data_IF_421993655064
#
_entry.id   IF_421993655064
#
_cell.length_a   1.000
_cell.length_b   1.000
_cell.length_c   1.000
_cell.angle_alpha   90.00
_cell.angle_beta   90.00
_cell.angle_gamma   90.00
#
_symmetry.space_group_name_H-M   'P 1'
#
loop_
_entity.id
_entity.type
_entity.pdbx_description
1 polymer ?
#
# COMPACT_ATOMS: atom_id res chain seq x y z
N UNK A 1 -1.72 12.60 1.65
CA UNK A 1 -1.20 11.03 1.06
C UNK A 1 -0.16 10.97 0.27
N UNK A 2 0.80 9.79 0.44
CA UNK A 2 1.88 9.61 -0.66
C UNK A 2 1.29 8.23 -1.52
N UNK A 3 1.32 8.26 -2.49
CA UNK A 3 0.92 7.32 -3.74
C UNK A 3 2.28 6.82 -4.26
N UNK A 4 2.39 5.20 -4.40
CA UNK A 4 3.38 4.89 -5.35
C UNK A 4 2.55 4.22 -6.80
N UNK A 5 3.28 4.19 -7.68
CA UNK A 5 2.46 3.83 -9.32
C UNK A 5 3.77 2.75 -9.53
N UNK A 6 3.11 1.47 -9.46
CA UNK A 6 4.08 0.58 -10.32
C UNK A 6 3.70 0.18 -11.64
N UNK A 7 3.83 0.92 -13.06
CA UNK A 7 3.49 1.04 -14.09
C UNK A 7 4.63 0.78 -15.40
N UNK A 8 5.36 0.11 -15.89
CA UNK A 8 6.15 -0.02 -17.06
C UNK A 8 5.70 1.02 -18.16
N UNK A 9 3.97 0.67 -18.37
CA UNK A 9 3.87 1.60 -19.95
C UNK A 9 3.71 3.15 -19.78
N UNK A 10 4.57 3.56 -20.19
CA UNK A 10 4.49 5.00 -20.32
C UNK A 10 3.29 5.73 -20.73
N UNK A 11 2.53 5.22 -21.66
CA UNK A 11 1.49 6.10 -22.33
C UNK A 11 0.29 5.90 -21.32
N UNK A 12 0.26 4.92 -20.63
CA UNK A 12 -0.80 4.80 -19.66
C UNK A 12 -0.75 5.34 -18.21
N UNK A 13 0.44 5.99 -17.80
CA UNK A 13 1.20 6.11 -16.79
C UNK A 13 0.79 7.83 -16.81
N UNK A 14 1.18 8.10 -18.04
CA UNK A 14 0.83 9.75 -18.43
C UNK A 14 -0.87 10.09 -18.65
N UNK A 15 -1.59 8.99 -18.78
CA UNK A 15 -2.56 9.28 -18.73
C UNK A 15 -3.36 9.34 -17.16
N UNK A 16 -2.74 8.49 -16.31
CA UNK A 16 -3.12 8.36 -15.05
C UNK A 16 -2.61 9.61 -14.52
N UNK A 17 -1.34 10.05 -14.07
CA UNK A 17 -0.82 10.93 -13.77
C UNK A 17 -1.88 12.16 -14.32
N UNK A 18 -2.27 12.60 -15.46
CA UNK A 18 -3.29 13.69 -15.42
C UNK A 18 -4.60 13.48 -14.76
N UNK A 19 -5.20 12.10 -14.60
CA UNK A 19 -6.48 11.92 -14.40
C UNK A 19 -6.12 11.78 -12.75
N UNK A 20 -4.71 11.86 -11.82
CA UNK A 20 -4.71 11.82 -10.56
C UNK A 20 -4.24 13.42 -10.06
N UNK A 21 -3.70 14.21 -10.67
CA UNK A 21 -3.15 15.48 -10.77
C UNK A 21 -4.01 16.19 -10.48
N UNK A 22 -5.07 16.17 -10.76
CA UNK A 22 -6.49 17.36 -10.90
C UNK A 22 -7.07 16.91 -8.89
N UNK A 23 -6.37 15.80 -8.48
CA UNK A 23 -6.83 15.79 -7.04
C UNK A 23 -6.13 16.25 -6.34
N UNK A 24 -5.76 17.06 -5.54
CA UNK A 24 -5.14 18.58 -4.91
C UNK A 24 -4.84 17.95 -3.06
N UNK A 25 -4.80 16.28 -3.15
CA UNK A 25 -4.89 15.46 -2.13
C UNK A 25 -3.30 14.52 -2.03
N UNK A 26 -2.70 14.60 -2.68
CA UNK A 26 -2.01 13.68 -3.19
C UNK A 26 -0.73 15.05 -2.89
N UNK A 27 -0.03 14.40 -2.19
CA UNK A 27 1.18 15.14 -1.60
C UNK A 27 2.71 14.79 -2.64
N UNK A 28 2.41 13.25 -2.45
CA UNK A 28 3.88 12.94 -3.11
C UNK A 28 3.55 11.85 -3.89
N UNK A 29 4.16 11.54 -5.26
CA UNK A 29 3.95 10.63 -6.15
C UNK A 29 5.33 9.84 -6.40
N UNK A 30 5.42 8.62 -5.96
CA UNK A 30 6.33 8.30 -6.58
C UNK A 30 6.57 6.84 -7.56
N UNK A 31 6.84 7.02 -8.89
CA UNK A 31 6.34 5.80 -9.92
C UNK A 31 7.96 5.00 -10.21
N UNK A 32 7.19 3.76 -10.22
CA UNK A 32 8.35 2.57 -10.43
C UNK A 32 8.22 1.80 -11.28
N UNK A 33 9.12 2.04 -12.36
CA UNK A 33 8.92 0.50 -13.67
C UNK A 33 8.50 -0.73 -13.50
N UNK A 34 8.68 -0.79 -11.99
CA UNK A 34 8.67 -2.64 -12.00
C UNK A 34 8.49 -2.73 -9.82
N UNK A 35 8.05 -4.13 -10.11
CA UNK A 35 8.08 -4.28 -8.79
C UNK A 35 9.38 -4.22 -7.73
N UNK A 36 10.20 -4.57 -8.35
CA UNK A 36 11.28 -5.15 -7.40
C UNK A 36 11.88 -3.58 -6.73
N UNK A 37 11.90 -2.34 -7.97
CA UNK A 37 12.03 -1.13 -7.42
C UNK A 37 11.43 -0.38 -6.65
N UNK A 38 9.98 -0.89 -6.79
CA UNK A 38 9.07 -0.64 -5.61
C UNK A 38 9.67 -0.71 -4.35
N UNK A 39 9.60 -2.55 -3.97
CA UNK A 39 10.13 -2.71 -2.44
C UNK A 39 11.56 -3.04 -2.08
N UNK A 40 12.55 -2.35 -2.95
CA UNK A 40 13.75 -1.84 -2.36
C UNK A 40 13.92 -0.19 -2.20
N UNK A 41 13.02 0.49 -2.19
CA UNK A 41 12.96 1.89 -2.64
C UNK A 41 13.37 2.24 -0.77
N UNK A 42 12.72 1.86 0.01
CA UNK A 42 12.89 2.36 1.48
C UNK A 42 12.39 3.39 1.97
N UNK A 43 11.57 3.78 1.01
CA UNK A 43 10.01 4.78 1.41
C UNK A 43 8.74 4.15 1.63
N UNK A 44 7.88 4.89 2.26
CA UNK A 44 6.58 4.11 2.85
C UNK A 44 5.44 4.99 2.02
N UNK A 45 4.67 4.39 1.46
CA UNK A 45 3.60 4.99 0.60
C UNK A 45 2.37 4.18 1.00
N UNK A 46 1.64 5.44 1.17
CA UNK A 46 -0.27 5.29 1.73
C UNK A 46 -0.87 4.59 0.91
N UNK A 47 -0.85 4.46 -0.38
CA UNK A 47 -1.36 3.78 -1.17
C UNK A 47 -0.32 3.30 -2.36
N UNK A 48 -0.98 1.80 -3.10
CA UNK A 48 -0.52 1.25 -3.94
C UNK A 48 -1.01 1.46 -5.38
N UNK A 49 -0.93 1.92 -6.55
CA UNK A 49 -1.24 1.48 -8.34
C UNK A 49 -0.85 0.46 -8.60
N UNK A 50 -0.82 -0.46 -8.54
CA UNK A 50 -0.19 -1.30 -9.21
C UNK A 50 -0.65 -1.78 -10.87
N UNK A 51 -0.13 -2.02 -11.69
CA UNK A 51 -0.63 -2.26 -13.21
C UNK A 51 -0.09 -4.12 -12.80
N UNK A 52 -1.54 -4.77 -12.84
CA UNK A 52 -1.68 -6.32 -12.89
C UNK A 52 -0.21 -6.62 -14.22
N UNK A 53 -0.52 -5.92 -15.24
CA UNK A 53 0.17 -6.68 -16.72
C UNK A 53 2.04 -6.75 -16.22
N UNK A 54 2.28 -5.33 -15.54
CA UNK A 54 3.46 -5.23 -15.23
C UNK A 54 4.37 -6.12 -13.67
N UNK A 55 3.37 -6.11 -12.63
CA UNK A 55 3.71 -6.88 -12.01
C UNK A 55 3.85 -9.04 -11.98
N UNK A 56 2.33 -9.23 -12.74
CA UNK A 56 2.06 -10.66 -13.20
C UNK A 56 1.55 -10.94 -11.87
N UNK A 57 0.93 -12.07 -12.10
CA UNK A 57 0.54 -13.06 -11.15
C UNK A 57 1.30 -13.41 -9.62
N UNK A 58 2.95 -13.30 -10.17
CA UNK A 58 3.48 -13.44 -9.13
C UNK A 58 4.52 -12.45 -8.02
N UNK A 59 3.76 -11.18 -9.03
CA UNK A 59 3.61 -9.70 -8.57
C UNK A 59 2.70 -9.83 -7.17
N UNK A 60 1.00 -9.89 -7.92
CA UNK A 60 0.24 -10.39 -6.94
C UNK A 60 0.33 -11.09 -5.60
N UNK A 61 0.93 -12.09 -5.82
CA UNK A 61 1.59 -12.60 -4.58
C UNK A 61 2.57 -12.24 -3.57
N UNK A 62 3.55 -11.67 -4.23
CA UNK A 62 4.43 -10.92 -3.30
C UNK A 62 4.00 -9.74 -3.00
N UNK A 63 2.98 -8.93 -3.36
CA UNK A 63 2.51 -7.98 -2.72
C UNK A 63 1.69 -8.66 -1.28
N UNK A 64 1.30 -9.49 -2.07
CA UNK A 64 0.38 -10.48 -0.72
C UNK A 64 0.67 -10.97 0.50
N UNK A 65 2.27 -11.15 0.29
CA UNK A 65 2.55 -11.31 1.03
C UNK A 65 3.51 -10.99 1.92
N UNK A 66 4.17 -9.35 1.25
CA UNK A 66 4.54 -8.38 1.53
C UNK A 66 5.81 -7.56 0.67
N UNK A 67 5.19 -6.33 0.60
CA UNK A 67 5.97 -4.96 1.13
C UNK A 67 4.85 -4.19 1.66
N UNK A 68 5.57 -4.15 2.67
CA UNK A 68 4.37 -2.95 3.54
C UNK A 68 3.04 -3.34 4.12
N UNK A 69 2.66 -3.72 5.26
CA UNK A 69 1.50 -4.22 5.39
C UNK A 69 0.51 -3.38 5.48
N UNK A 70 1.10 -2.25 5.30
CA UNK A 70 -0.19 -1.24 5.78
C UNK A 70 -0.54 -0.42 4.46
N UNK A 71 -0.16 -0.49 3.46
CA UNK A 71 -0.59 0.67 2.25
C UNK A 71 -1.56 -0.07 1.64
N UNK A 72 -2.60 0.48 1.09
CA UNK A 72 -3.94 0.56 0.66
C UNK A 72 -3.50 0.45 -0.83
N UNK A 73 -4.27 -0.76 -1.38
CA UNK A 73 -3.42 -1.64 -2.68
C UNK A 73 -5.43 -1.10 -3.86
N UNK A 74 -4.59 -1.13 -5.00
CA UNK A 74 -5.57 -0.57 -5.56
C UNK A 74 -4.76 -1.21 -7.51
N UNK A 75 -5.37 -2.45 -7.88
CA UNK A 75 -5.12 -3.15 -8.93
C UNK A 75 -5.11 -1.84 -10.12
N UNK A 76 -4.57 -2.05 -11.60
CA UNK A 76 -4.67 -1.67 -12.67
C UNK A 76 -5.00 -2.61 -13.45
N UNK A 77 -5.76 -2.71 -14.82
CA UNK A 77 -6.27 -4.02 -15.18
C UNK A 77 -6.56 -3.52 -16.60
N UNK A 78 -6.16 -4.53 -17.67
CA UNK A 78 -6.86 -4.11 -18.88
C UNK A 78 -8.43 -4.82 -19.33
N UNK A 79 -8.34 -6.02 -18.37
CA UNK A 79 -9.63 -6.83 -18.29
C UNK A 79 -9.71 -7.25 -16.81
N UNK A 80 -11.08 -8.49 -16.76
CA UNK A 80 -11.22 -8.77 -15.66
C UNK A 80 -10.99 -10.21 -15.01
N UNK A 81 -10.07 -10.51 -15.82
CA UNK A 81 -9.59 -11.87 -15.76
C UNK A 81 -8.59 -12.16 -14.45
N UNK A 82 -8.17 -11.15 -14.17
CA UNK A 82 -7.45 -10.93 -12.74
C UNK A 82 -7.96 -10.76 -11.11
N UNK A 83 -9.08 -11.18 -11.25
CA UNK A 83 -9.84 -10.33 -10.20
C UNK A 83 -9.72 -11.79 -9.23
N UNK A 84 -9.88 -12.56 -9.25
CA UNK A 84 -10.19 -13.82 -8.56
C UNK A 84 -8.70 -13.79 -7.38
N UNK A 85 -7.68 -13.17 -8.67
CA UNK A 85 -5.83 -13.19 -7.55
C UNK A 85 -5.83 -12.38 -6.79
N UNK A 86 -6.42 -11.06 -7.37
CA UNK A 86 -6.17 -9.74 -6.88
C UNK A 86 -7.17 -9.67 -5.30
N UNK A 87 -7.54 -10.28 -4.56
CA UNK A 87 -7.90 -10.25 -3.37
C UNK A 87 -6.99 -9.98 -2.18
N UNK A 88 -6.80 -9.67 -1.30
CA UNK A 88 -5.92 -8.97 0.41
C UNK A 88 -6.58 -8.54 0.96
N UNK A 89 -6.15 -8.39 2.63
CA UNK A 89 -6.35 -7.68 3.68
C UNK A 89 -6.50 -6.27 3.26
N UNK A 90 -5.71 -5.38 2.55
CA UNK A 90 -5.11 -4.39 2.37
C UNK A 90 -5.80 -3.32 0.41
N UNK A 91 -6.17 -4.60 -0.10
CA UNK A 91 -6.74 -4.53 -1.52
C UNK A 91 -7.84 -4.07 -1.64
N UNK A 92 -8.30 -2.55 -2.34
CA UNK A 92 -9.50 -1.93 -2.05
C UNK A 92 -10.19 -2.70 -3.13
N UNK A 93 -9.33 -3.15 -4.38
CA UNK A 93 -10.12 -3.89 -5.62
C UNK A 93 -9.11 -3.54 -6.71
N UNK A 94 -9.87 -3.49 -7.95
CA UNK A 94 -9.04 -2.91 -8.81
C UNK A 94 -9.90 -2.07 -9.60
N UNK A 95 -9.06 -1.25 -10.68
CA UNK A 95 -9.70 -0.36 -11.48
C UNK A 95 -9.19 -0.62 -13.31
N UNK A 96 -10.28 -1.16 -13.58
CA UNK A 96 -10.06 -0.83 -15.35
C UNK A 96 -9.31 0.28 -15.94
N UNK A 97 -8.47 -0.32 -16.55
CA UNK A 97 -7.79 1.15 -17.45
C UNK A 97 -8.97 2.01 -18.40
N UNK A 98 -9.28 1.57 -18.74
CA UNK A 98 -10.67 1.85 -19.57
C UNK A 98 -11.91 2.86 -18.76
N UNK A 99 -11.49 2.62 -17.44
CA UNK A 99 -12.69 3.24 -16.56
C UNK A 99 -11.41 4.14 -15.46
N UNK A 100 -10.62 4.63 -15.93
CA UNK A 100 -9.75 4.91 -15.09
C UNK A 100 -10.27 6.61 -14.85
N UNK A 101 -10.81 7.45 -15.76
CA UNK A 101 -11.16 8.44 -15.53
C UNK A 101 -12.43 8.55 -14.27
N UNK A 102 -13.17 8.07 -14.32
CA UNK A 102 -14.52 7.57 -13.48
C UNK A 102 -13.72 7.18 -11.82
N UNK A 103 -13.23 5.99 -11.77
CA UNK A 103 -13.73 5.29 -10.89
C UNK A 103 -11.84 5.34 -10.02
N UNK A 104 -10.64 5.91 -10.28
CA UNK A 104 -9.40 5.90 -9.73
C UNK A 104 -10.27 6.88 -8.43
N UNK A 105 -10.49 7.81 -8.95
CA UNK A 105 -10.59 9.26 -7.84
C UNK A 105 -11.92 8.60 -6.55
N UNK A 106 -12.76 8.18 -7.26
CA UNK A 106 -13.82 7.03 -5.91
C UNK A 106 -12.76 5.53 -5.00
N UNK A 107 -11.77 5.66 -5.31
CA UNK A 107 -10.88 4.82 -4.73
C UNK A 107 -9.97 5.57 -3.29
N UNK A 108 -9.21 6.60 -4.56
CA UNK A 108 -8.33 7.42 -3.83
C UNK A 108 -9.00 8.08 -2.11
N UNK A 109 -10.21 8.47 -2.69
CA UNK A 109 -11.04 9.30 -1.89
C UNK A 109 -11.96 8.51 -0.81
N UNK A 110 -12.01 7.08 -1.42
CA UNK A 110 -11.77 5.77 -0.10
C UNK A 110 -10.76 5.40 0.82
N UNK A 111 -9.46 5.41 0.20
CA UNK A 111 -8.18 5.35 0.75
C UNK A 111 -8.12 6.62 1.87
N UNK A 112 -8.71 7.64 1.61
CA UNK A 112 -8.32 9.19 2.09
C UNK A 112 -9.19 8.97 3.38
N UNK A 113 -9.83 8.60 3.34
CA UNK A 113 -11.13 8.62 4.17
C UNK A 113 -10.78 7.52 5.23
N UNK A 114 -10.73 6.38 4.57
CA UNK A 114 -10.06 5.08 5.65
C UNK A 114 -8.43 5.27 6.61
N UNK A 115 -7.57 6.34 5.91
CA UNK A 115 -6.48 7.25 6.61
C UNK A 115 -6.84 8.11 7.20
N UNK A 116 -8.04 8.67 7.77
CA UNK A 116 -8.70 9.55 8.76
C UNK A 116 -9.23 8.91 9.77
N UNK A 117 -9.89 8.04 9.52
CA UNK A 117 -10.72 7.09 10.61
C UNK A 117 -9.44 6.19 11.74
N UNK A 118 -8.85 5.85 10.90
CA UNK A 118 -7.72 5.01 11.46
C UNK A 118 -6.25 5.83 11.87
N UNK A 119 -5.91 6.19 12.86
CA UNK A 119 -4.50 6.24 13.59
C UNK A 119 -3.10 5.40 12.76
N UNK A 120 -2.65 5.85 12.09
CA UNK A 120 -1.17 5.16 12.08
C UNK A 120 0.06 5.65 12.96
N UNK A 121 0.60 4.03 13.62
CA UNK A 121 1.96 4.59 14.60
C UNK A 121 2.86 4.15 13.80
N UNK A 122 4.05 5.55 13.94
CA UNK A 122 5.47 4.56 13.33
C UNK A 122 6.19 4.78 14.27
N UNK A 123 6.45 3.17 14.37
CA UNK A 123 6.99 2.13 15.77
C UNK A 123 8.71 2.23 15.01
N UNK A 124 9.60 3.24 15.85
CA UNK A 124 11.13 2.99 14.92
C UNK A 124 11.34 2.11 16.30
N UNK A 125 12.62 0.78 15.95
CA UNK A 125 13.50 0.29 16.70
C UNK A 125 14.53 -0.02 16.21
N UNK A 126 16.26 -0.31 16.88
CA UNK A 126 17.47 -0.08 16.11
C UNK A 126 17.42 -1.13 14.86
N UNK A 127 16.50 -1.94 14.85
CA UNK A 127 16.10 -2.88 13.78
C UNK A 127 15.26 -2.78 12.54
N UNK A 128 14.64 -2.14 13.08
CA UNK A 128 12.94 -1.86 12.20
C UNK A 128 12.36 -0.81 12.70
N UNK A 129 11.68 -0.38 11.22
CA UNK A 129 11.21 0.20 11.25
C UNK A 129 9.37 0.10 10.86
N UNK A 130 8.53 -0.13 11.81
CA UNK A 130 7.40 -0.68 10.99
C UNK A 130 6.03 0.68 11.60
N UNK A 131 5.02 0.75 10.60
CA UNK A 131 4.04 1.69 10.52
C UNK A 131 2.66 0.53 11.00
N UNK A 132 1.87 0.96 11.90
CA UNK A 132 0.88 -0.15 12.26
C UNK A 132 -0.23 0.91 12.34
N UNK A 133 -1.63 0.35 11.27
CA UNK A 133 -2.47 1.06 12.32
C UNK A 133 -3.29 0.42 13.52
N UNK A 134 -3.98 1.48 13.90
CA UNK A 134 -4.88 1.43 15.25
C UNK A 134 -5.37 0.45 15.90
N UNK A 135 -6.03 0.06 14.70
CA UNK A 135 -7.54 -1.16 14.82
C UNK A 135 -6.56 -2.13 14.78
N UNK A 136 -5.31 -2.26 14.03
CA UNK A 136 -4.60 -3.62 13.94
C UNK A 136 -3.62 -3.91 15.66
N UNK A 137 -3.75 -3.04 16.61
CA UNK A 137 -3.23 -3.06 17.77
C UNK A 137 -4.01 -3.47 18.80
N UNK A 138 -3.75 -5.19 18.97
CA UNK A 138 -4.59 -5.24 20.50
C UNK A 138 -4.10 -4.80 21.59
N UNK A 139 -2.23 -5.31 22.09
CA UNK A 139 -1.74 -4.46 23.40
C UNK A 139 -0.55 -4.84 23.03
N UNK A 140 0.27 -4.22 23.80
CA UNK A 140 1.76 -3.44 23.92
C UNK A 140 2.24 -3.90 25.38
N UNK A 141 2.88 -4.65 25.53
CA UNK A 141 3.58 -5.11 26.69
C UNK A 141 4.97 -5.35 26.53
N UNK A 142 6.02 -5.35 28.02
CA UNK A 142 7.28 -5.27 27.97
C UNK A 142 7.59 -6.06 28.50
N UNK A 143 8.22 -7.20 28.17
CA UNK A 143 9.48 -8.45 28.55
C UNK A 143 11.05 -8.27 28.23
N UNK A 144 11.69 -8.57 29.32
CA UNK A 144 13.21 -8.62 28.88
C UNK A 144 13.54 -7.32 28.50
N UNK A 145 12.78 -6.39 29.03
CA UNK A 145 13.94 -4.88 28.06
C UNK A 145 13.10 -4.56 27.12
N UNK A 146 12.69 -5.61 26.28
CA UNK A 146 11.64 -5.22 24.97
C UNK A 146 10.39 -4.98 24.89
N UNK A 147 10.03 -4.20 24.28
CA UNK A 147 8.64 -4.25 24.09
C UNK A 147 8.28 -4.76 22.52
N UNK A 148 7.14 -5.25 23.19
CA UNK A 148 6.52 -6.18 21.75
C UNK A 148 4.90 -5.45 21.63
N UNK A 149 4.63 -5.75 20.39
CA UNK A 149 3.13 -5.21 20.25
C UNK A 149 2.64 -6.33 19.46
N UNK A 150 1.31 -6.50 19.92
CA UNK A 150 0.68 -8.24 19.43
C UNK A 150 -0.14 -7.08 18.38
N UNK A 151 -0.57 -7.59 17.21
CA UNK A 151 -1.29 -7.29 16.23
C UNK A 151 -2.21 -8.46 15.89
N UNK A 152 -3.30 -8.18 15.49
CA UNK A 152 -5.07 -8.88 15.37
C UNK A 152 -4.42 -10.38 14.50
N UNK A 153 -3.54 -10.42 13.97
CA UNK A 153 -3.23 -11.41 13.17
C UNK A 153 -1.97 -12.40 13.39
N UNK A 154 -1.87 -12.84 14.42
CA UNK A 154 -0.72 -13.95 14.45
C UNK A 154 0.28 -13.46 14.23
N UNK A 155 0.95 -12.41 14.38
CA UNK A 155 2.15 -11.43 14.03
C UNK A 155 2.56 -11.19 14.89
N UNK A 156 3.62 -11.15 15.59
CA UNK A 156 4.51 -10.95 16.89
C UNK A 156 5.29 -9.64 16.28
N UNK A 157 5.80 -8.41 16.94
CA UNK A 157 6.63 -7.78 16.47
C UNK A 157 7.33 -7.20 17.81
N UNK A 158 8.94 -7.63 17.70
CA UNK A 158 9.72 -7.13 18.40
C UNK A 158 10.27 -5.38 18.64
N UNK A 159 9.80 -4.63 19.24
CA UNK A 159 10.56 -3.57 19.13
C UNK A 159 11.42 -3.39 20.54
N UNK A 160 12.68 -2.59 20.26
CA UNK A 160 12.89 -2.12 21.19
C UNK A 160 13.14 -0.63 21.12
N UNK A 161 12.33 0.10 22.07
CA UNK A 161 12.30 1.11 22.76
C UNK A 161 13.71 1.53 23.31
N UNK A 162 13.75 3.11 22.79
CA UNK A 162 14.98 3.72 23.33
C UNK A 162 14.43 4.96 24.00
N UNK A 163 14.18 4.66 25.49
CA UNK A 163 13.22 6.05 26.11
C UNK A 163 14.42 6.84 26.25
#
# INVERSE_FOLDING_TARGET
MKLAIVCDHFVFLKKLLRVIEKEYSIADIDVYEDLNGYQNCGRYHDALLADIDTIGLKGLKCINSHPQPFTYIIYLAMNRNYMEDAYGVNVLGYVLKNQIEDKIYIKLQKIRNLMQIHKIYELKSERQFVRVPEYKMMYCYLEDGFMYLELDQEKEFDFLIVL
#
